data_IF_343726288725
#
_entry.id   IF_343726288725
#
_cell.length_a   1.000
_cell.length_b   1.000
_cell.length_c   1.000
_cell.angle_alpha   90.00
_cell.angle_beta   90.00
_cell.angle_gamma   90.00
#
_symmetry.space_group_name_H-M   'P 1'
#
loop_
_entity.id
_entity.type
_entity.pdbx_description
1 polymer ?
#
# COMPACT_ATOMS: atom_id res chain seq x y z
N UNK A 1 2.98 21.26 3.62
CA UNK A 1 3.21 20.87 1.48
C UNK A 1 4.72 21.65 1.25
N UNK A 2 4.81 20.98 -0.05
CA UNK A 2 5.86 21.09 -0.42
C UNK A 2 6.26 21.44 -1.94
N UNK A 3 6.42 22.01 -2.95
CA UNK A 3 6.55 22.01 -4.26
C UNK A 3 6.58 20.86 -5.15
N UNK A 4 6.20 20.90 -6.26
CA UNK A 4 6.74 19.72 -6.99
C UNK A 4 8.38 19.24 -7.68
N UNK A 5 8.07 18.35 -7.01
CA UNK A 5 9.64 18.08 -7.38
C UNK A 5 10.22 17.77 -5.79
N UNK A 6 9.78 18.33 -4.74
CA UNK A 6 10.15 18.35 -3.46
C UNK A 6 10.39 16.71 -2.25
N UNK A 7 10.61 15.58 -3.48
CA UNK A 7 10.69 14.64 -3.00
C UNK A 7 9.66 13.85 -2.14
N UNK A 8 8.78 14.52 -2.14
CA UNK A 8 7.44 13.39 -1.20
C UNK A 8 6.87 12.39 -1.78
N UNK A 9 6.65 11.94 -2.77
CA UNK A 9 6.29 10.59 -3.52
C UNK A 9 7.68 9.76 -3.27
N UNK A 10 8.84 10.53 -3.10
CA UNK A 10 9.98 9.71 -3.27
C UNK A 10 9.94 9.05 -1.92
N UNK A 11 9.61 10.14 -0.47
CA UNK A 11 9.36 9.65 1.09
C UNK A 11 8.51 8.54 0.99
N UNK A 12 7.19 8.45 0.45
CA UNK A 12 6.13 7.51 0.60
C UNK A 12 6.58 6.47 -0.13
N UNK A 13 6.98 6.35 -1.02
CA UNK A 13 7.65 5.29 -1.66
C UNK A 13 8.55 4.70 -0.83
N UNK A 14 9.63 5.16 -0.11
CA UNK A 14 10.53 4.99 1.41
C UNK A 14 9.92 4.09 2.39
N UNK A 15 8.81 4.57 2.60
CA UNK A 15 7.86 3.98 3.72
C UNK A 15 7.61 2.83 3.80
N UNK A 16 6.59 2.63 2.15
CA UNK A 16 5.83 1.50 1.66
C UNK A 16 6.90 0.68 1.19
N UNK A 17 7.92 1.01 1.17
CA UNK A 17 9.32 -0.11 0.64
C UNK A 17 9.00 -0.69 -0.62
N UNK A 18 8.45 0.16 -1.39
CA UNK A 18 8.26 -0.11 -3.05
C UNK A 18 9.38 0.86 -3.29
N UNK A 19 10.72 1.07 -3.29
CA UNK A 19 12.08 1.41 -3.22
C UNK A 19 12.64 1.58 -2.12
N UNK A 20 13.76 1.18 -2.28
CA UNK A 20 15.07 0.55 -1.18
C UNK A 20 15.80 2.02 -0.94
N UNK A 21 16.06 2.89 0.20
CA UNK A 21 17.21 3.65 0.80
C UNK A 21 18.30 3.57 0.50
N UNK A 22 19.37 4.34 0.31
CA UNK A 22 20.46 3.89 -0.23
C UNK A 22 21.33 3.71 1.53
N UNK A 23 20.69 4.71 2.14
CA UNK A 23 20.97 4.82 3.83
C UNK A 23 19.79 5.23 4.78
N UNK A 24 20.58 5.14 5.54
CA UNK A 24 19.65 5.45 7.12
C UNK A 24 18.48 4.43 7.29
N UNK A 25 17.44 4.75 8.21
CA UNK A 25 16.61 3.52 8.99
C UNK A 25 15.13 4.94 8.65
N UNK A 26 14.29 3.54 8.92
CA UNK A 26 12.64 4.17 8.86
C UNK A 26 12.18 3.13 9.96
N UNK A 27 11.20 3.58 10.81
CA UNK A 27 11.27 3.37 11.78
C UNK A 27 9.17 3.84 12.13
N UNK A 28 8.67 2.96 12.11
CA UNK A 28 7.25 2.43 12.54
C UNK A 28 6.68 1.82 13.52
N UNK A 29 6.08 2.65 14.42
CA UNK A 29 5.26 1.95 15.78
C UNK A 29 6.28 1.14 16.49
N UNK A 30 7.39 1.64 16.46
CA UNK A 30 9.15 1.30 17.58
C UNK A 30 9.37 0.19 16.78
N UNK A 31 8.89 -0.04 15.30
CA UNK A 31 9.40 -1.28 14.78
C UNK A 31 10.33 -0.89 13.25
N UNK A 32 11.40 -1.00 13.12
CA UNK A 32 12.16 -0.90 12.42
C UNK A 32 11.61 -1.26 10.59
N UNK A 33 11.75 -0.68 9.56
CA UNK A 33 10.52 -1.27 8.39
C UNK A 33 11.87 -1.71 7.55
N UNK A 34 12.52 -2.94 7.62
CA UNK A 34 13.83 -3.87 6.95
C UNK A 34 12.92 -4.35 5.82
N UNK A 35 14.03 -5.71 5.72
CA UNK A 35 13.56 -6.37 4.45
C UNK A 35 12.91 -7.65 4.37
N UNK A 36 12.32 -7.57 5.94
CA UNK A 36 11.50 -8.98 6.30
C UNK A 36 10.40 -9.08 5.79
N UNK A 37 9.94 -9.59 5.25
CA UNK A 37 8.40 -9.85 4.90
C UNK A 37 7.56 -9.56 5.73
N UNK A 38 7.55 -9.96 6.80
CA UNK A 38 6.36 -9.63 8.12
C UNK A 38 6.30 -8.21 8.46
N UNK A 39 7.99 -7.33 8.02
CA UNK A 39 7.60 -6.35 8.69
C UNK A 39 7.10 -5.46 7.22
N UNK A 40 7.48 -5.97 6.05
CA UNK A 40 6.77 -5.07 4.77
C UNK A 40 5.09 -5.19 4.74
N UNK A 41 5.00 -6.20 5.07
CA UNK A 41 3.22 -7.00 4.62
C UNK A 41 2.55 -6.05 5.84
N UNK A 42 2.46 -5.78 6.87
CA UNK A 42 2.67 -5.10 8.12
C UNK A 42 2.56 -3.53 7.81
N UNK A 43 3.14 -2.87 7.38
CA UNK A 43 4.11 -1.70 6.38
C UNK A 43 2.40 -0.97 5.69
N UNK A 44 2.52 -2.06 4.73
CA UNK A 44 1.91 -2.40 3.57
C UNK A 44 0.15 -2.23 3.74
N UNK A 45 -0.40 -3.08 4.79
CA UNK A 45 -1.23 -3.27 5.45
C UNK A 45 -1.97 -1.73 6.29
N UNK A 46 -0.97 -1.03 7.36
CA UNK A 46 -1.21 0.05 7.77
C UNK A 46 -1.23 1.43 7.14
N UNK A 47 -0.17 1.61 5.79
CA UNK A 47 -0.46 2.70 5.14
C UNK A 47 -0.60 1.97 4.15
N UNK A 48 -1.69 2.91 3.19
CA UNK A 48 -2.20 3.08 1.70
C UNK A 48 -1.34 4.41 1.11
N UNK A 49 -0.82 3.89 -0.09
CA UNK A 49 -0.79 5.41 -1.20
C UNK A 49 -2.26 5.16 -1.65
N UNK A 50 -2.56 6.69 -1.66
CA UNK A 50 -3.42 7.49 -2.33
C UNK A 50 -3.23 8.14 -3.54
N UNK A 51 -3.17 7.76 -4.75
CA UNK A 51 -2.22 8.50 -6.05
C UNK A 51 -3.15 9.83 -5.77
N UNK A 52 -2.03 10.57 -6.47
CA UNK A 52 -3.17 12.27 -7.00
C UNK A 52 -3.93 11.82 -8.38
N UNK A 53 -3.76 11.04 -9.06
CA UNK A 53 -4.16 10.68 -10.24
C UNK A 53 -5.33 9.40 -9.79
N UNK A 54 -6.45 8.98 -9.54
CA UNK A 54 -7.17 8.06 -9.41
C UNK A 54 -7.07 6.61 -10.55
N UNK A 55 -6.57 7.59 -11.91
CA UNK A 55 -6.77 6.05 -13.11
C UNK A 55 -5.12 5.69 -13.14
N UNK A 56 -4.43 6.07 -12.59
CA UNK A 56 -2.89 5.29 -12.40
C UNK A 56 -2.95 4.49 -11.44
N UNK A 57 -3.79 4.01 -10.68
CA UNK A 57 -4.30 3.06 -9.36
C UNK A 57 -5.03 1.76 -10.20
N UNK A 58 -6.10 2.09 -10.83
CA UNK A 58 -7.05 0.73 -11.37
C UNK A 58 -6.58 0.58 -12.65
N UNK A 59 -6.99 -0.57 -13.16
CA UNK A 59 -7.41 -1.39 -14.22
C UNK A 59 -8.75 -1.49 -14.80
N UNK A 60 -8.67 -0.39 -15.74
CA UNK A 60 -9.98 -0.14 -16.56
C UNK A 60 -10.91 -1.60 -17.18
N UNK A 61 -9.95 -2.57 -17.00
CA UNK A 61 -10.49 -4.13 -17.87
C UNK A 61 -10.95 -4.60 -16.33
N UNK A 62 -10.71 -4.64 -15.41
CA UNK A 62 -11.31 -5.25 -13.94
C UNK A 62 -12.52 -4.48 -13.59
N UNK A 63 -13.41 -5.46 -13.11
CA UNK A 63 -14.86 -4.70 -12.72
C UNK A 63 -14.73 -4.07 -11.21
N UNK A 64 -15.70 -3.24 -10.88
CA UNK A 64 -15.46 -2.30 -9.82
C UNK A 64 -14.98 -3.10 -8.43
N UNK A 65 -16.41 -4.16 -8.19
CA UNK A 65 -16.23 -5.19 -7.02
C UNK A 65 -14.88 -6.30 -7.42
N UNK A 66 -13.96 -6.52 -8.36
CA UNK A 66 -12.72 -7.25 -8.39
C UNK A 66 -11.41 -5.94 -7.68
N UNK A 67 -11.60 -5.01 -8.43
CA UNK A 67 -10.89 -4.22 -7.77
C UNK A 67 -10.90 -3.65 -6.32
N UNK A 68 -11.97 -3.77 -5.91
CA UNK A 68 -12.10 -3.64 -4.13
C UNK A 68 -12.00 -4.88 -3.41
N UNK A 69 -11.89 -6.00 -4.39
CA UNK A 69 -12.04 -7.62 -3.44
C UNK A 69 -10.22 -7.58 -3.75
N UNK A 70 -9.54 -7.30 -4.30
CA UNK A 70 -8.09 -7.26 -4.66
C UNK A 70 -7.37 -7.32 -3.60
N UNK A 71 -7.44 -6.07 -2.38
CA UNK A 71 -6.52 -5.73 -1.66
C UNK A 71 -7.02 -6.76 -0.11
N UNK A 72 -8.31 -6.84 -0.01
CA UNK A 72 -8.49 -8.44 1.08
C UNK A 72 -8.41 -9.62 0.52
N UNK A 73 -7.73 -9.73 -0.73
CA UNK A 73 -7.38 -11.07 -1.38
C UNK A 73 -5.90 -10.89 -0.92
N UNK A 74 -5.42 -10.02 -1.86
CA UNK A 74 -3.52 -10.14 -1.30
C UNK A 74 -3.24 -10.21 0.28
N UNK A 75 -4.38 -9.27 1.32
CA UNK A 75 -3.65 -9.27 2.57
C UNK A 75 -4.81 -10.60 3.52
N UNK A 76 -5.06 -11.77 2.67
CA UNK A 76 -5.86 -12.77 3.19
C UNK A 76 -7.19 -12.39 4.19
N UNK A 77 -7.57 -11.44 4.39
CA UNK A 77 -8.98 -10.42 5.00
C UNK A 77 -10.05 -11.40 4.56
N UNK A 78 -10.36 -12.10 5.37
CA UNK A 78 -11.58 -13.55 5.75
C UNK A 78 -11.74 -14.43 4.44
N UNK A 79 -12.86 -14.98 4.37
CA UNK A 79 -12.85 -15.77 3.58
C UNK A 79 -13.92 -15.12 2.57
N UNK A 80 -14.43 -16.32 0.99
CA UNK A 80 -14.97 -15.38 -0.14
C UNK A 80 -16.15 -15.11 0.45
N UNK A 81 -17.26 -15.58 0.96
CA UNK A 81 -18.17 -14.94 1.61
C UNK A 81 -18.25 -14.25 2.63
N UNK A 82 -16.77 -13.65 3.16
CA UNK A 82 -17.05 -12.55 3.55
C UNK A 82 -16.52 -11.08 2.97
N UNK A 83 -16.06 -11.62 2.44
CA UNK A 83 -15.07 -10.39 1.17
C UNK A 83 -16.61 -9.99 0.64
N UNK A 84 -17.36 -11.08 -0.07
CA UNK A 84 -18.30 -10.36 -0.84
C UNK A 84 -19.59 -9.83 -0.43
N UNK A 85 -19.73 -9.88 1.09
CA UNK A 85 -20.49 -9.17 2.10
C UNK A 85 -19.87 -8.21 2.21
N UNK A 86 -18.16 -7.76 2.35
CA UNK A 86 -17.92 -6.48 2.56
C UNK A 86 -18.00 -5.75 1.60
N UNK A 87 -18.10 -6.38 0.30
CA UNK A 87 -18.16 -5.46 -1.18
C UNK A 87 -19.59 -5.27 -1.52
N UNK A 88 -20.40 -5.77 -1.37
CA UNK A 88 -21.39 -5.38 -1.57
C UNK A 88 -22.71 -4.52 -0.62
#
# INVERSE_FOLDING_TARGET
>A
AGESGSGKSTIAKLILKSIQADAGKIIFEDQEIDNQKINIKKIRMDCQMIHQDPYDSINPRMKIGDIISEPLEIHNTGNKQQRMKRII
#
